data_IF_757345938824
#
_entry.id   IF_757345938824
#
_cell.length_a   1.000
_cell.length_b   1.000
_cell.length_c   1.000
_cell.angle_alpha   90.00
_cell.angle_beta   90.00
_cell.angle_gamma   90.00
#
_symmetry.space_group_name_H-M   'P 1'
#
loop_
_entity.id
_entity.type
_entity.pdbx_description
1 polymer ?
#
# COMPACT_ATOMS: atom_id res chain seq x y z
N UNK A 1 6.56 -21.07 -9.73
CA UNK A 1 7.18 -21.20 -7.81
C UNK A 1 6.03 -21.66 -6.99
N UNK A 2 5.91 -21.97 -5.95
CA UNK A 2 4.58 -22.04 -5.52
C UNK A 2 4.36 -20.43 -4.58
N UNK A 3 3.03 -20.72 -3.75
CA UNK A 3 2.97 -19.18 -2.90
C UNK A 3 3.32 -19.77 -1.41
N UNK A 4 4.13 -20.51 -1.10
CA UNK A 4 4.53 -20.85 -0.34
C UNK A 4 5.99 -20.31 -0.46
N UNK A 5 6.67 -20.38 -1.20
CA UNK A 5 8.25 -20.17 -1.62
C UNK A 5 8.66 -18.94 -1.77
N UNK A 6 7.22 -18.40 -2.77
CA UNK A 6 7.20 -16.82 -2.68
C UNK A 6 7.31 -15.61 -1.32
N UNK A 7 6.10 -16.35 -0.36
CA UNK A 7 5.56 -15.86 0.36
C UNK A 7 7.10 -15.94 1.72
N UNK A 8 7.72 -16.95 1.66
CA UNK A 8 8.80 -17.11 2.51
C UNK A 8 10.25 -16.13 1.84
N UNK A 9 10.01 -16.10 0.66
CA UNK A 9 11.20 -14.98 -0.10
C UNK A 9 10.90 -13.40 0.37
N UNK A 10 9.50 -13.35 0.46
CA UNK A 10 8.87 -11.46 1.16
C UNK A 10 8.88 -11.82 2.68
N UNK A 11 9.06 -12.70 3.51
CA UNK A 11 9.09 -13.14 4.95
C UNK A 11 10.51 -12.59 5.16
N UNK A 12 11.60 -13.38 4.55
CA UNK A 12 13.02 -13.16 4.55
C UNK A 12 13.49 -11.97 4.55
N UNK A 13 12.81 -11.41 3.46
CA UNK A 13 13.14 -9.66 2.99
C UNK A 13 12.87 -8.68 4.50
N UNK A 14 11.80 -9.23 4.97
CA UNK A 14 10.72 -8.17 6.10
C UNK A 14 11.84 -8.42 6.79
N UNK A 15 11.78 -9.72 7.77
CA UNK A 15 12.68 -9.81 8.67
C UNK A 15 14.03 -9.11 8.41
N UNK A 16 14.85 -9.22 7.49
CA UNK A 16 16.53 -8.65 6.93
C UNK A 16 16.16 -7.53 6.82
N UNK A 17 14.90 -6.61 7.28
CA UNK A 17 15.21 -5.26 6.55
C UNK A 17 15.48 -4.90 5.38
N UNK A 18 14.90 -6.02 4.47
CA UNK A 18 15.75 -5.33 3.33
C UNK A 18 14.04 -4.93 2.05
N UNK A 19 14.32 -3.72 2.09
CA UNK A 19 13.01 -3.27 0.94
C UNK A 19 12.50 -4.06 -0.04
N UNK A 20 11.25 -4.35 -0.83
CA UNK A 20 10.50 -4.86 -1.34
C UNK A 20 8.93 -4.40 -1.92
N UNK A 21 9.03 -4.57 -3.15
CA UNK A 21 7.51 -4.31 -3.24
C UNK A 21 7.20 -5.34 -3.98
N UNK A 22 5.40 -6.17 -3.89
CA UNK A 22 5.17 -6.95 -4.44
C UNK A 22 4.02 -6.15 -5.26
N UNK A 23 2.99 -6.62 -6.15
CA UNK A 23 1.61 -5.99 -6.50
C UNK A 23 1.15 -6.70 -7.32
N UNK A 24 -0.19 -6.32 -7.75
CA UNK A 24 -0.36 -7.10 -9.50
C UNK A 24 -0.99 -6.23 -10.01
N UNK A 25 -1.25 -5.98 -11.08
CA UNK A 25 -1.85 -4.94 -12.50
C UNK A 25 -3.14 -5.32 -12.36
N UNK A 26 -3.79 -4.42 -12.60
CA UNK A 26 -5.23 -4.60 -12.81
C UNK A 26 -5.18 -5.64 -14.20
N UNK A 27 -6.59 -6.81 -13.72
CA UNK A 27 -7.17 -7.50 -14.65
C UNK A 27 -5.50 -8.88 -15.03
N UNK A 28 -4.31 -8.64 -14.19
CA UNK A 28 -3.26 -9.59 -14.76
C UNK A 28 -3.36 -11.07 -13.82
N UNK A 29 -3.14 -11.35 -13.95
CA UNK A 29 -2.74 -13.19 -13.23
C UNK A 29 -1.87 -13.22 -12.81
N UNK A 30 -0.89 -12.36 -12.93
CA UNK A 30 0.76 -12.78 -12.60
C UNK A 30 0.87 -11.46 -11.61
N UNK A 31 1.80 -11.23 -10.64
CA UNK A 31 2.35 -10.62 -9.76
C UNK A 31 3.54 -9.99 -10.59
N UNK A 32 4.17 -9.22 -9.79
CA UNK A 32 5.46 -8.13 -10.16
C UNK A 32 6.09 -7.96 -8.74
N UNK A 33 7.05 -8.29 -8.73
CA UNK A 33 8.02 -8.31 -7.44
C UNK A 33 9.24 -7.53 -7.73
N UNK A 34 9.46 -6.43 -6.67
CA UNK A 34 11.07 -5.90 -6.69
C UNK A 34 11.98 -6.29 -5.42
N UNK A 35 12.83 -6.89 -5.40
CA UNK A 35 13.78 -7.11 -4.39
C UNK A 35 14.79 -6.49 -4.35
N UNK A 36 14.86 -5.44 -2.96
CA UNK A 36 16.46 -4.43 -2.88
C UNK A 36 16.80 -5.00 -2.41
N UNK A 37 18.43 -5.15 -2.55
CA UNK A 37 19.72 -5.79 -2.75
C UNK A 37 20.25 -5.17 -0.94
N UNK A 38 19.74 -4.03 -0.50
CA UNK A 38 20.31 -3.04 0.74
C UNK A 38 19.61 -2.87 1.15
N UNK A 39 19.79 -2.40 2.18
CA UNK A 39 18.56 -1.95 3.62
C UNK A 39 18.53 0.12 3.20
N UNK A 40 18.97 0.41 2.34
CA UNK A 40 19.13 2.21 2.05
C UNK A 40 17.74 2.37 1.67
N UNK A 41 17.22 3.46 2.20
CA UNK A 41 16.20 4.11 1.82
C UNK A 41 16.34 5.24 0.83
N UNK A 42 16.71 4.83 -0.72
CA UNK A 42 16.49 5.25 -1.74
C UNK A 42 15.46 6.32 -2.17
N UNK A 43 16.12 7.53 -2.61
CA UNK A 43 14.75 8.82 -2.70
C UNK A 43 15.00 9.04 -4.70
N UNK A 44 14.06 9.26 -4.49
CA UNK A 44 13.97 10.36 -6.30
C UNK A 44 13.23 11.14 -6.27
N UNK A 45 13.98 12.55 -7.30
CA UNK A 45 12.92 13.99 -7.31
C UNK A 45 13.00 13.76 -9.12
N UNK A 46 13.10 13.23 -10.17
CA UNK A 46 13.27 13.44 -11.08
C UNK A 46 12.88 12.22 -11.47
N UNK A 47 12.39 10.61 -11.18
CA UNK A 47 11.41 9.80 -11.75
C UNK A 47 12.09 9.18 -12.64
N UNK A 48 12.91 9.23 -13.17
CA UNK A 48 13.81 8.71 -14.57
C UNK A 48 14.43 7.32 -14.05
N UNK A 49 14.94 7.27 -13.37
CA UNK A 49 15.70 5.89 -12.46
C UNK A 49 14.01 4.73 -12.77
N UNK A 50 14.77 3.31 -12.70
CA UNK A 50 14.05 2.21 -12.64
C UNK A 50 14.06 1.59 -11.03
N UNK A 51 12.59 1.25 -11.14
CA UNK A 51 12.26 1.25 -10.01
C UNK A 51 10.48 1.13 -9.44
N UNK A 52 10.12 1.45 -8.00
CA UNK A 52 8.55 1.58 -7.44
C UNK A 52 9.01 2.56 -6.62
N UNK A 53 7.84 3.35 -7.15
CA UNK A 53 8.00 5.25 -6.26
C UNK A 53 6.86 4.95 -5.29
N UNK A 54 6.63 5.52 -3.84
CA UNK A 54 6.18 5.87 -3.39
C UNK A 54 6.15 7.10 -3.18
N UNK A 55 5.48 8.05 -4.00
CA UNK A 55 5.44 9.36 -3.70
C UNK A 55 4.84 9.79 -3.00
N UNK A 56 5.23 11.19 -2.05
CA UNK A 56 4.04 11.29 -1.41
C UNK A 56 3.46 12.31 -1.83
N UNK A 57 1.99 12.69 -0.77
CA UNK A 57 1.21 13.61 -1.06
C UNK A 57 1.85 15.44 -0.78
N UNK A 58 2.76 15.58 -0.55
CA UNK A 58 3.70 16.89 -0.20
C UNK A 58 4.46 17.17 -1.11
N UNK A 59 4.02 17.28 -2.17
CA UNK A 59 4.99 17.69 -3.18
C UNK A 59 6.62 18.14 -3.36
N UNK A 60 6.83 18.86 -1.80
CA UNK A 60 7.98 19.37 -2.10
C UNK A 60 8.71 18.08 -0.90
N UNK A 61 8.27 17.31 -0.73
CA UNK A 61 9.17 15.93 0.00
C UNK A 61 9.57 14.98 -1.10
N UNK A 62 10.68 14.30 -1.29
CA UNK A 62 11.05 13.52 -2.51
C UNK A 62 10.31 12.22 -2.40
N UNK A 63 10.05 11.74 -3.69
CA UNK A 63 9.65 10.36 -3.26
C UNK A 63 10.64 9.09 -3.15
N UNK A 64 10.18 7.68 -2.39
CA UNK A 64 10.67 6.74 -1.38
C UNK A 64 10.84 6.00 -3.16
N UNK A 65 12.00 5.69 -3.18
CA UNK A 65 12.32 4.42 -4.44
C UNK A 65 12.60 3.58 -4.05
N UNK A 66 12.08 2.12 -3.78
CA UNK A 66 12.64 0.57 -4.49
C UNK A 66 13.13 0.48 -6.04
N UNK A 67 14.85 0.64 -5.65
CA UNK A 67 15.30 0.18 -6.84
C UNK A 67 14.80 -1.35 -7.29
N UNK A 68 15.16 -1.19 -9.09
CA UNK A 68 15.17 -2.41 -9.40
C UNK A 68 14.36 -2.87 -10.65
N UNK A 69 14.52 -3.72 -11.63
CA UNK A 69 13.62 -4.03 -12.59
C UNK A 69 12.37 -5.36 -11.68
N UNK A 70 11.28 -4.46 -11.91
CA UNK A 70 9.83 -6.09 -11.45
C UNK A 70 10.38 -7.22 -12.35
N UNK A 71 10.49 -8.08 -11.60
CA UNK A 71 10.44 -9.55 -11.86
C UNK A 71 8.55 -9.97 -12.33
N UNK A 72 8.55 -10.98 -13.54
CA UNK A 72 6.59 -11.36 -13.49
C UNK A 72 7.07 -12.60 -12.60
N UNK A 73 6.26 -12.88 -11.65
CA UNK A 73 5.93 -13.67 -10.87
C UNK A 73 4.90 -14.82 -11.37
N UNK A 74 4.63 -15.94 -12.03
CA UNK A 74 3.53 -16.17 -11.78
C UNK A 74 3.64 -17.53 -10.34
N UNK A 75 2.23 -17.55 -10.18
CA UNK A 75 1.86 -18.06 -9.29
C UNK A 75 1.09 -19.40 -9.02
N UNK A 76 1.43 -20.66 -8.69
CA UNK A 76 0.19 -21.59 -8.76
C UNK A 76 -0.61 -21.58 -7.94
N UNK A 77 -1.96 -21.78 -7.80
CA UNK A 77 -3.20 -20.91 -6.82
C UNK A 77 -3.34 -21.97 -5.86
N UNK A 78 -3.00 -22.43 -4.89
CA UNK A 78 -3.07 -22.81 -3.60
C UNK A 78 -4.45 -22.03 -3.26
N UNK A 79 -5.73 -22.35 -2.75
CA UNK A 79 -6.71 -22.02 -2.19
C UNK A 79 -5.97 -21.55 -0.65
N UNK A 80 -5.56 -20.37 0.00
CA UNK A 80 -5.22 -20.46 1.48
C UNK A 80 -6.66 -19.78 1.63
N UNK A 81 -7.37 -21.09 2.58
CA UNK A 81 -8.45 -20.48 3.51
C UNK A 81 -7.99 -19.24 4.55
N UNK A 82 -8.88 -17.99 4.16
CA UNK A 82 -8.45 -17.21 5.44
C UNK A 82 -9.86 -17.14 5.85
N UNK A 83 -9.56 -17.26 7.41
CA UNK A 83 -10.68 -17.31 8.20
C UNK A 83 -11.09 -15.47 8.27
N UNK A 84 -12.34 -15.77 8.36
CA UNK A 84 -12.93 -14.07 8.66
C UNK A 84 -12.59 -13.39 10.04
N UNK A 85 -11.87 -12.78 10.27
CA UNK A 85 -12.30 -12.07 12.24
C UNK A 85 -13.11 -11.10 11.81
N UNK A 86 -13.94 -11.33 12.48
CA UNK A 86 -15.55 -9.80 12.31
C UNK A 86 -14.21 -8.94 13.44
N UNK A 87 -14.03 -8.00 13.18
CA UNK A 87 -13.84 -6.76 14.40
C UNK A 87 -15.19 -5.66 14.15
N UNK A 88 -15.65 -5.08 15.34
CA UNK A 88 -15.93 -4.30 15.25
C UNK A 88 -15.72 -2.88 15.28
N UNK A 89 -15.40 -2.00 14.16
CA UNK A 89 -14.77 -0.93 14.08
C UNK A 89 -15.38 0.29 14.76
N UNK A 90 -14.53 0.82 16.11
CA UNK A 90 -14.94 2.36 16.91
C UNK A 90 -14.98 3.29 15.84
N UNK A 91 -15.74 3.72 15.46
CA UNK A 91 -15.93 5.13 14.67
C UNK A 91 -16.03 6.32 15.52
N UNK A 92 -14.79 6.72 15.84
CA UNK A 92 -14.21 7.52 16.88
C UNK A 92 -14.71 9.17 16.41
N UNK A 93 -14.40 9.22 15.20
CA UNK A 93 -14.38 11.31 14.60
C UNK A 93 -15.38 11.05 13.23
N UNK A 94 -16.47 10.28 13.18
CA UNK A 94 -18.03 10.38 12.08
C UNK A 94 -18.00 11.34 12.27
N UNK A 95 -18.35 11.82 13.27
CA UNK A 95 -19.24 13.45 13.63
C UNK A 95 -17.95 14.66 13.38
N UNK A 96 -16.76 14.62 13.41
CA UNK A 96 -15.82 15.68 13.14
C UNK A 96 -15.55 15.53 11.51
N UNK A 97 -15.74 13.95 11.07
CA UNK A 97 -15.97 14.28 9.44
C UNK A 97 -16.99 14.66 9.16
N UNK A 98 -18.32 14.63 9.29
CA UNK A 98 -19.61 15.13 9.14
C UNK A 98 -19.60 16.84 9.05
N UNK A 99 -18.90 17.39 9.95
CA UNK A 99 -18.57 18.78 10.24
C UNK A 99 -17.57 19.46 9.09
N UNK A 100 -16.47 18.29 8.99
CA UNK A 100 -15.81 18.99 7.57
C UNK A 100 -16.06 18.60 6.55
N UNK A 101 -17.31 17.84 6.23
CA UNK A 101 -17.99 17.77 4.94
C UNK A 101 -19.02 19.37 4.80
N UNK A 102 -19.21 19.40 5.83
CA UNK A 102 -20.30 20.72 5.75
C UNK A 102 -19.85 21.50 5.59
N UNK A 103 -18.88 21.85 6.50
CA UNK A 103 -17.63 23.32 5.92
C UNK A 103 -17.27 23.50 4.53
N UNK A 104 -17.12 22.14 3.69
CA UNK A 104 -16.70 22.20 2.71
C UNK A 104 -17.83 22.78 1.54
N UNK A 105 -19.11 22.07 1.66
CA UNK A 105 -20.30 22.76 0.98
C UNK A 105 -20.32 24.01 1.20
N UNK A 106 -20.59 24.92 2.73
CA UNK A 106 -20.36 25.97 2.60
C UNK A 106 -18.62 26.79 2.01
N UNK A 107 -17.74 25.88 2.01
CA UNK A 107 -16.70 26.67 1.20
C UNK A 107 -16.79 26.40 -0.44
N UNK A 108 -17.19 25.46 -1.10
CA UNK A 108 -17.89 25.69 -2.09
C UNK A 108 -18.64 26.11 -3.22
N UNK A 109 -19.44 26.59 -2.37
CA UNK A 109 -20.76 27.71 -2.43
C UNK A 109 -20.33 29.27 -2.51
N UNK A 110 -19.46 29.59 -1.77
CA UNK A 110 -19.09 30.54 -1.69
C UNK A 110 -17.53 31.13 -1.98
N UNK A 111 -17.05 29.95 -2.99
CA UNK A 111 -15.60 30.27 -3.28
C UNK A 111 -15.59 29.57 -4.51
N UNK A 112 -14.45 30.09 -5.87
CA UNK A 112 -14.21 29.40 -6.83
C UNK A 112 -13.83 28.22 -6.64
N UNK A 113 -14.15 27.47 -6.05
CA UNK A 113 -14.13 25.88 -5.45
C UNK A 113 -14.86 24.84 -6.04
N UNK A 114 -14.47 24.24 -6.99
CA UNK A 114 -15.68 23.23 -8.01
C UNK A 114 -15.72 21.95 -6.95
N UNK A 115 -14.86 21.17 -6.57
CA UNK A 115 -14.56 20.37 -5.88
C UNK A 115 -13.70 19.87 -5.10
N UNK A 116 -13.62 19.45 -3.35
CA UNK A 116 -12.94 18.94 -2.79
C UNK A 116 -13.29 17.58 -2.28
N UNK A 117 -11.93 16.78 -2.11
CA UNK A 117 -12.24 15.17 -1.17
C UNK A 117 -11.51 15.59 -0.37
N UNK A 118 -12.55 15.00 1.09
CA UNK A 118 -11.85 15.01 2.34
C UNK A 118 -11.68 13.78 2.75
N UNK A 119 -10.43 13.58 3.32
CA UNK A 119 -10.38 11.78 3.60
C UNK A 119 -10.40 11.87 5.22
N UNK A 120 -10.80 10.67 5.85
CA UNK A 120 -10.26 10.74 7.21
C UNK A 120 -9.31 8.97 7.68
N UNK A 121 -8.35 9.00 8.15
CA UNK A 121 -8.04 7.66 8.49
C UNK A 121 -8.62 6.80 8.96
N UNK A 122 -8.53 5.51 9.17
CA UNK A 122 -9.06 4.61 10.62
C UNK A 122 -7.52 3.32 10.39
N UNK A 123 -7.94 3.79 12.24
CA UNK A 123 -5.93 2.87 12.69
C UNK A 123 -7.29 1.47 13.35
N UNK A 124 -6.27 0.68 12.53
CA UNK A 124 -6.54 -0.73 13.17
C UNK A 124 -5.35 -1.34 14.23
N UNK A 125 -5.28 -1.95 14.70
CA UNK A 125 -4.45 -2.59 15.20
C UNK A 125 -4.41 -4.45 14.67
N UNK A 126 -3.25 -4.84 14.30
CA UNK A 126 -3.76 -6.06 13.60
C UNK A 126 -2.03 -6.72 14.11
N UNK A 127 -3.18 -8.06 14.56
CA UNK A 127 -2.01 -9.22 14.99
C UNK A 127 -1.67 -9.87 13.90
N UNK A 128 -0.32 -9.26 12.90
CA UNK A 128 0.22 -9.88 12.01
C UNK A 128 1.49 -9.59 12.32
N UNK A 129 2.81 -10.61 12.18
CA UNK A 129 3.89 -10.61 12.12
C UNK A 129 4.38 -9.50 11.39
N UNK A 130 3.97 -10.01 10.11
CA UNK A 130 4.25 -8.99 8.62
C UNK A 130 3.06 -8.71 7.68
N UNK A 131 3.29 -7.50 6.93
CA UNK A 131 2.25 -7.35 5.56
C UNK A 131 2.15 -8.79 4.57
N UNK A 132 3.10 -9.62 4.96
CA UNK A 132 3.13 -10.81 3.83
C UNK A 132 1.44 -11.07 3.69
N UNK A 133 1.08 -12.21 4.97
CA UNK A 133 -0.15 -12.99 4.87
C UNK A 133 -1.22 -11.67 4.57
N UNK A 134 -1.58 -10.84 4.56
CA UNK A 134 -2.52 -9.46 4.11
C UNK A 134 -2.55 -9.68 2.76
N UNK A 135 -1.29 -9.52 1.92
CA UNK A 135 -1.06 -9.25 0.60
C UNK A 135 -1.77 -10.36 -0.14
N UNK A 136 -1.56 -11.82 0.10
CA UNK A 136 -2.10 -12.63 -0.57
C UNK A 136 -3.62 -13.33 0.17
N UNK A 137 -4.06 -12.60 0.85
CA UNK A 137 -5.47 -12.43 1.38
C UNK A 137 -6.18 -11.39 0.46
N UNK A 138 -5.60 -10.43 0.04
CA UNK A 138 -6.47 -9.28 -0.62
C UNK A 138 -6.32 -9.65 -2.10
N UNK A 139 -5.22 -10.20 -3.08
CA UNK A 139 -5.07 -9.99 -4.39
C UNK A 139 -5.41 -11.29 -4.45
#
# INVERSE_FOLDING_TARGET
MSQEELASQLETHFEKQLPFVIYSKPGAAKLQVIFQEDKKLHTTSTYEEEGFVFAPFDSNQPGILIKGKPTEIIVSSAAVEFNSVEKTIETKDADQHIALVEKAIETIINLDLKKVVLSRKQNLSIEASSPVPLFFRLN
#
